data_IF_361011520706
#
_entry.id   IF_361011520706
#
_cell.length_a   1.000
_cell.length_b   1.000
_cell.length_c   1.000
_cell.angle_alpha   90.00
_cell.angle_beta   90.00
_cell.angle_gamma   90.00
#
_symmetry.space_group_name_H-M   'P 1'
#
loop_
_entity.id
_entity.type
_entity.pdbx_description
1 polymer ?
#
# COMPACT_ATOMS: atom_id res chain seq x y z
N UNK A 1 -15.79 10.16 -4.98
CA UNK A 1 -15.15 8.66 -4.97
C UNK A 1 -15.33 7.99 -5.98
N UNK A 2 -14.27 7.80 -7.15
CA UNK A 2 -14.10 7.06 -7.84
C UNK A 2 -14.37 5.61 -7.67
N UNK A 3 -14.37 4.63 -8.62
CA UNK A 3 -14.14 3.23 -8.45
C UNK A 3 -13.20 2.58 -9.25
N UNK A 4 -12.13 1.78 -8.54
CA UNK A 4 -11.76 0.81 -9.13
C UNK A 4 -12.32 -0.69 -9.20
N UNK A 5 -12.82 -1.08 -10.65
CA UNK A 5 -13.29 -2.05 -11.57
C UNK A 5 -12.31 -3.16 -10.98
N UNK A 6 -12.28 -4.42 -11.26
CA UNK A 6 -11.29 -5.68 -11.49
C UNK A 6 -9.95 -6.07 -12.14
N UNK A 7 -10.91 -5.16 -13.74
CA UNK A 7 -9.95 -4.92 -14.61
C UNK A 7 -8.57 -3.48 -14.00
N UNK A 8 -9.27 -2.84 -13.90
CA UNK A 8 -8.88 -1.24 -13.35
C UNK A 8 -7.47 -1.81 -12.40
N UNK A 9 -8.23 -2.71 -11.26
CA UNK A 9 -7.17 -3.29 -10.39
C UNK A 9 -5.60 -4.11 -11.34
N UNK A 10 -6.25 -4.82 -11.99
CA UNK A 10 -5.20 -5.32 -13.03
C UNK A 10 -4.25 -4.12 -13.64
N UNK A 11 -5.01 -3.47 -14.46
CA UNK A 11 -4.06 -2.25 -14.47
C UNK A 11 -3.38 -1.50 -13.77
N UNK A 12 -3.90 -1.48 -12.45
CA UNK A 12 -2.94 -1.06 -11.64
C UNK A 12 -1.66 -1.41 -10.91
N UNK A 13 -1.75 -3.12 -11.16
CA UNK A 13 -0.32 -3.85 -11.08
C UNK A 13 0.68 -3.35 -11.93
N UNK A 14 0.15 -3.58 -13.43
CA UNK A 14 0.47 -2.96 -14.53
C UNK A 14 1.71 -1.79 -14.29
N UNK A 15 0.86 -0.83 -13.95
CA UNK A 15 1.41 0.84 -14.00
C UNK A 15 2.16 0.74 -12.90
N UNK A 16 1.80 0.11 -11.46
CA UNK A 16 2.55 0.36 -10.38
C UNK A 16 3.69 -0.45 -10.55
N UNK A 17 4.07 -1.65 -11.26
CA UNK A 17 5.12 -1.97 -11.56
C UNK A 17 6.04 -1.66 -12.14
N UNK A 18 5.51 -0.19 -13.23
CA UNK A 18 6.40 0.27 -13.73
C UNK A 18 6.92 1.57 -13.22
N UNK A 19 6.05 2.67 -12.44
CA UNK A 19 6.25 3.51 -11.56
C UNK A 19 7.17 3.11 -10.56
N UNK A 20 7.12 1.91 -10.01
CA UNK A 20 7.57 1.51 -8.64
C UNK A 20 9.22 1.81 -8.62
N UNK A 21 9.80 1.72 -10.27
CA UNK A 21 11.37 2.08 -10.33
C UNK A 21 12.65 0.85 -9.79
N UNK A 22 11.63 -0.64 -10.07
CA UNK A 22 12.25 -1.35 -9.74
C UNK A 22 11.60 -2.46 -8.41
N UNK A 23 10.99 -1.46 -7.40
CA UNK A 23 10.84 -2.10 -6.05
C UNK A 23 9.40 -2.23 -5.71
N UNK A 24 8.75 -2.40 -5.09
CA UNK A 24 7.47 -2.43 -4.67
C UNK A 24 6.41 -3.56 -4.52
N UNK A 25 7.63 -4.67 -4.75
CA UNK A 25 7.14 -6.27 -4.43
C UNK A 25 6.56 -6.72 -6.26
N UNK A 26 6.38 -8.19 -6.44
CA UNK A 26 6.33 -8.71 -7.59
C UNK A 26 5.06 -8.76 -8.42
N UNK A 27 4.95 -7.90 -9.29
CA UNK A 27 3.66 -8.23 -10.18
C UNK A 27 2.60 -9.20 -10.05
N UNK A 28 3.51 -10.51 -9.81
CA UNK A 28 2.97 -11.66 -9.94
C UNK A 28 1.97 -11.87 -8.43
N UNK A 29 2.47 -11.53 -7.66
CA UNK A 29 1.37 -11.81 -5.90
C UNK A 29 0.94 -10.45 -6.38
N UNK A 30 0.79 -9.49 -7.25
CA UNK A 30 -0.33 -8.62 -6.96
C UNK A 30 -1.30 -8.92 -7.72
N UNK A 31 -0.96 -9.72 -8.87
CA UNK A 31 -1.98 -10.30 -9.37
C UNK A 31 -3.11 -11.08 -8.80
N UNK A 32 -2.39 -12.01 -8.00
CA UNK A 32 -3.00 -12.93 -7.17
C UNK A 32 -4.00 -12.22 -6.02
N UNK A 33 -3.25 -11.06 -5.16
CA UNK A 33 -4.50 -10.50 -4.29
C UNK A 33 -5.53 -9.71 -4.92
N UNK A 34 -5.30 -9.52 -6.74
CA UNK A 34 -6.22 -8.55 -7.13
C UNK A 34 -7.07 -10.24 -7.89
N UNK A 35 -6.93 -11.04 -7.92
CA UNK A 35 -7.99 -12.80 -8.01
C UNK A 35 -8.55 -12.96 -6.76
N UNK A 36 -7.60 -12.68 -5.41
CA UNK A 36 -8.36 -12.44 -4.54
C UNK A 36 -9.42 -12.00 -4.29
N UNK A 37 -9.56 -10.20 -4.40
CA UNK A 37 -10.32 -9.53 -4.16
C UNK A 37 -11.41 -9.83 -5.43
N UNK A 38 -11.26 -10.42 -6.09
CA UNK A 38 -12.72 -10.62 -7.61
C UNK A 38 -13.52 -12.02 -7.16
N UNK A 39 -12.98 -12.47 -6.62
CA UNK A 39 -13.74 -13.48 -5.63
C UNK A 39 -14.63 -12.92 -4.57
N UNK A 40 -14.42 -11.70 -4.14
CA UNK A 40 -15.22 -11.29 -2.83
C UNK A 40 -16.27 -9.76 -3.40
N UNK A 41 -15.51 -9.24 -4.66
CA UNK A 41 -16.03 -7.73 -5.08
C UNK A 41 -16.20 -7.45 -6.19
N UNK A 42 -17.11 -6.90 -6.87
CA UNK A 42 -16.79 -6.53 -8.38
C UNK A 42 -15.90 -5.27 -8.69
N UNK A 43 -16.00 -4.47 -7.38
CA UNK A 43 -15.68 -3.06 -7.53
C UNK A 43 -14.63 -2.73 -6.40
N UNK A 44 -13.62 -1.74 -6.02
CA UNK A 44 -13.38 -0.79 -4.75
C UNK A 44 -13.43 0.18 -4.95
N UNK A 45 -13.59 1.14 -3.54
CA UNK A 45 -14.00 2.34 -3.13
C UNK A 45 -12.31 2.82 -3.79
N UNK A 46 -12.22 3.92 -4.03
CA UNK A 46 -11.23 4.62 -4.41
C UNK A 46 -11.46 6.44 -4.02
N UNK A 47 -11.29 6.87 -2.55
CA UNK A 47 -11.34 8.18 -2.42
C UNK A 47 -10.36 9.23 -3.17
N UNK A 48 -10.97 10.02 -3.38
CA UNK A 48 -9.79 11.43 -3.46
C UNK A 48 -8.74 11.78 -2.27
N UNK A 49 -7.88 12.08 -2.24
CA UNK A 49 -7.84 12.98 -0.34
C UNK A 49 -8.45 14.11 -0.23
N UNK A 50 -8.93 14.96 -1.17
CA UNK A 50 -9.70 15.94 -0.84
C UNK A 50 -10.82 15.55 -0.27
N UNK A 51 -11.63 14.76 -0.18
CA UNK A 51 -12.62 13.58 -0.22
C UNK A 51 -12.42 13.46 1.62
N UNK A 52 -11.39 13.08 2.08
CA UNK A 52 -11.09 12.43 2.88
C UNK A 52 -11.29 13.85 4.26
N UNK A 53 -12.25 13.69 5.00
CA UNK A 53 -12.35 14.93 6.40
C UNK A 53 -10.86 15.38 6.84
N UNK A 54 -10.58 16.47 7.33
CA UNK A 54 -9.01 16.59 7.85
C UNK A 54 -9.01 16.13 9.06
N UNK A 55 -10.09 15.34 9.82
CA UNK A 55 -9.80 15.06 11.31
C UNK A 55 -10.18 13.10 11.14
N UNK A 56 -10.27 12.59 10.02
CA UNK A 56 -10.16 11.52 9.81
C UNK A 56 -8.82 10.84 9.84
N UNK A 57 -8.47 9.46 10.00
CA UNK A 57 -7.65 8.76 10.27
C UNK A 57 -7.36 7.63 8.95
N UNK A 58 -6.35 7.84 8.35
CA UNK A 58 -5.95 6.88 7.46
C UNK A 58 -4.40 6.10 7.85
N UNK A 59 -5.47 4.67 7.73
CA UNK A 59 -4.17 3.84 8.02
C UNK A 59 -2.72 2.93 7.01
N UNK A 60 -2.02 3.30 6.98
CA UNK A 60 -1.00 2.35 5.88
C UNK A 60 -0.37 1.23 6.01
N UNK A 61 -0.70 0.46 4.97
CA UNK A 61 -0.31 -1.73 5.34
C UNK A 61 0.09 -1.80 4.32
N UNK A 62 0.90 -2.64 4.21
CA UNK A 62 1.90 -3.80 3.33
C UNK A 62 2.08 -4.65 3.62
N UNK A 63 3.51 -4.83 2.47
CA UNK A 63 3.77 -6.44 2.88
C UNK A 63 5.45 -6.20 3.24
N UNK A 64 5.96 -6.65 4.48
CA UNK A 64 7.08 -7.12 4.45
C UNK A 64 7.75 -8.31 4.59
N UNK A 65 9.03 -8.47 3.56
CA UNK A 65 9.65 -9.72 4.01
C UNK A 65 10.65 -9.73 2.68
N UNK A 66 11.02 -11.30 2.55
CA UNK A 66 11.62 -11.51 1.39
C UNK A 66 10.87 -12.14 0.61
N UNK A 67 11.27 -11.65 -0.91
CA UNK A 67 10.51 -11.78 -2.12
C UNK A 67 10.42 -13.58 -2.63
N UNK A 68 11.39 -14.32 -2.08
CA UNK A 68 11.42 -15.70 -2.67
C UNK A 68 10.50 -16.59 -1.07
N UNK A 69 10.15 -15.88 -0.19
CA UNK A 69 9.06 -16.60 1.09
C UNK A 69 7.75 -16.07 0.66
N UNK A 70 7.77 -14.58 -0.22
CA UNK A 70 6.39 -14.08 -0.62
C UNK A 70 6.40 -15.18 -1.76
N UNK A 71 6.99 -15.29 -2.74
CA UNK A 71 6.62 -16.28 -4.02
C UNK A 71 6.22 -17.65 -3.84
N UNK A 72 6.79 -18.53 -2.57
CA UNK A 72 6.43 -19.76 -1.92
C UNK A 72 5.48 -19.88 -1.34
N UNK A 73 5.19 -18.77 0.00
CA UNK A 73 3.98 -19.04 0.63
C UNK A 73 2.89 -18.21 0.24
N UNK A 74 3.08 -17.21 -0.53
CA UNK A 74 1.92 -16.20 -0.99
C UNK A 74 1.66 -14.91 -0.27
N UNK A 75 0.39 -14.35 0.17
CA UNK A 75 0.20 -12.78 0.63
C UNK A 75 -1.37 -12.96 0.71
N UNK A 76 -1.87 -12.23 1.99
CA UNK A 76 -3.19 -11.99 2.13
C UNK A 76 -3.15 -11.58 3.75
N UNK A 77 -3.83 -12.88 4.20
CA UNK A 77 -4.46 -12.54 5.80
C UNK A 77 -3.38 -12.08 6.49
N UNK A 78 -1.75 -11.69 6.33
CA UNK A 78 -0.97 -10.99 7.04
C UNK A 78 -1.66 -9.45 6.65
N UNK A 79 -1.90 -9.24 6.03
CA UNK A 79 -2.06 -7.52 5.65
C UNK A 79 -3.47 -7.76 6.57
N UNK A 80 -4.48 -7.92 6.43
CA UNK A 80 -5.58 -7.83 6.77
C UNK A 80 -4.91 -7.77 8.63
N UNK A 81 -4.63 -8.68 9.39
CA UNK A 81 -4.40 -8.89 10.54
C UNK A 81 -2.91 -7.79 10.95
N UNK A 82 -2.61 -7.01 10.21
CA UNK A 82 -1.72 -5.31 10.52
C UNK A 82 -2.57 -4.53 10.44
N UNK A 83 -4.00 -4.57 9.52
CA UNK A 83 -5.06 -3.11 9.77
C UNK A 83 -5.91 -3.59 11.34
N UNK A 84 -5.92 -5.09 11.44
CA UNK A 84 -6.59 -5.03 12.67
C UNK A 84 -5.95 -4.61 14.05
N UNK A 85 -4.68 -5.17 13.97
CA UNK A 85 -3.61 -4.91 14.65
C UNK A 85 -3.22 -3.36 15.06
N UNK A 86 -3.34 -2.42 14.25
CA UNK A 86 -3.27 -0.94 14.28
C UNK A 86 -5.04 -0.44 14.51
N UNK A 87 -5.76 -1.29 14.27
CA UNK A 87 -7.47 -0.47 14.93
C UNK A 87 -7.20 -0.93 15.99
N UNK A 88 -6.67 -1.98 16.37
CA UNK A 88 -6.40 -2.63 18.21
C UNK A 88 -5.81 -1.86 19.08
N UNK A 89 -4.68 -1.08 18.13
CA UNK A 89 -3.86 -0.47 19.33
C UNK A 89 -4.34 0.79 19.20
N UNK A 90 -4.83 1.78 18.52
CA UNK A 90 -5.80 2.69 18.09
C UNK A 90 -7.17 2.77 18.88
N UNK A 91 -7.57 1.28 18.79
CA UNK A 91 -9.28 1.60 19.92
C UNK A 91 -9.10 1.56 21.42
N UNK A 92 -7.51 1.14 21.75
CA UNK A 92 -7.52 1.99 23.35
C UNK A 92 -7.76 2.75 23.68
N UNK A 93 -7.10 4.04 22.67
CA UNK A 93 -7.20 5.37 23.10
C UNK A 93 -8.53 5.82 22.10
N UNK A 94 -9.39 4.89 22.26
CA UNK A 94 -11.12 5.17 21.25
C UNK A 94 -10.53 5.78 19.82
N UNK A 95 -9.57 6.06 18.84
CA UNK A 95 -9.65 6.10 17.67
C UNK A 95 -9.95 4.58 16.80
N UNK A 96 -10.71 5.31 16.03
CA UNK A 96 -11.64 4.49 15.57
C UNK A 96 -11.12 4.88 14.01
N UNK A 97 -10.75 3.94 12.78
CA UNK A 97 -10.87 3.97 11.01
C UNK A 97 -11.27 3.25 10.23
N UNK A 98 -11.51 3.86 8.99
CA UNK A 98 -12.19 2.87 8.14
C UNK A 98 -11.88 3.33 7.24
N UNK A 99 -10.48 4.05 6.60
CA UNK A 99 -9.50 4.28 5.28
C UNK A 99 -8.08 3.93 5.20
N UNK A 100 -7.75 3.12 4.31
CA UNK A 100 -6.59 2.83 4.30
C UNK A 100 -5.72 3.38 2.85
N UNK A 101 -4.73 2.94 2.84
CA UNK A 101 -3.62 3.31 2.12
C UNK A 101 -2.48 2.69 1.60
N UNK A 102 -1.94 2.91 0.29
CA UNK A 102 -0.83 2.12 0.13
C UNK A 102 0.46 2.98 0.83
N UNK A 103 1.41 1.96 1.21
CA UNK A 103 2.73 2.40 1.81
C UNK A 103 3.44 3.03 0.29
N UNK A 104 3.86 2.53 -0.37
CA UNK A 104 4.43 3.12 -1.68
C UNK A 104 3.59 2.13 -3.29
N UNK A 105 4.31 2.78 -3.94
CA UNK A 105 4.14 2.24 -5.73
C UNK A 105 4.83 1.49 -6.06
N UNK A 106 4.17 0.33 -6.10
CA UNK A 106 4.66 -1.17 -6.74
C UNK A 106 3.66 -2.53 -6.93
N UNK A 107 4.18 -3.02 -7.78
CA UNK A 107 3.07 -4.09 -8.13
C UNK A 107 2.58 -5.08 -7.40
N UNK A 108 2.66 -5.28 -6.18
CA UNK A 108 2.39 -5.45 -4.72
C UNK A 108 2.14 -4.56 -3.68
N UNK A 109 3.08 -3.92 -3.31
CA UNK A 109 2.76 -3.07 -2.02
C UNK A 109 1.34 -2.28 -2.11
N UNK A 110 1.43 -1.30 -3.54
CA UNK A 110 0.00 -1.12 -3.87
C UNK A 110 -1.73 -1.75 -3.86
N UNK A 111 -1.62 -2.79 -4.30
CA UNK A 111 -2.75 -4.15 -4.08
C UNK A 111 -2.76 -4.19 -2.87
N UNK A 112 -1.87 -4.14 -1.78
CA UNK A 112 -1.93 -5.03 -0.55
C UNK A 112 -2.91 -4.23 -0.01
N UNK A 113 -2.95 -2.77 0.45
CA UNK A 113 -4.02 -2.32 0.64
C UNK A 113 -5.36 -2.19 0.43
N UNK A 114 -5.26 -2.09 -0.88
CA UNK A 114 -7.13 -2.40 -1.85
C UNK A 114 -7.32 -3.84 -1.51
N UNK A 115 -6.42 -4.89 -1.22
CA UNK A 115 -7.04 -6.17 -1.04
C UNK A 115 -7.75 -6.54 0.81
N UNK A 116 -6.90 -5.49 1.46
CA UNK A 116 -7.48 -4.89 2.68
C UNK A 116 -8.57 -4.51 2.67
N UNK A 117 -8.53 -3.66 2.12
CA UNK A 117 -9.87 -2.85 1.98
C UNK A 117 -11.63 -3.63 1.29
N UNK A 118 -10.98 -4.22 0.43
CA UNK A 118 -12.05 -4.94 -0.53
C UNK A 118 -12.64 -6.47 0.88
N UNK A 119 -11.50 -6.56 1.90
CA UNK A 119 -12.03 -7.82 2.44
C UNK A 119 -13.08 -7.20 3.61
N UNK A 120 -12.55 -6.02 4.35
CA UNK A 120 -12.98 -5.24 5.74
C UNK A 120 -14.14 -4.08 5.23
N UNK A 121 -14.33 -4.11 3.85
CA UNK A 121 -15.16 -3.22 3.65
C UNK A 121 -15.08 -1.73 4.09
N UNK A 122 -13.42 -1.56 3.57
CA UNK A 122 -13.20 0.25 3.70
C UNK A 122 -13.03 0.95 2.59
N UNK A 123 -12.68 2.18 2.36
CA UNK A 123 -12.18 3.06 1.41
C UNK A 123 -10.67 3.20 1.09
N UNK A 124 -10.27 3.08 -0.27
CA UNK A 124 -8.45 3.09 -0.27
C UNK A 124 -8.76 4.85 -0.26
N UNK A 125 -7.84 5.36 -0.18
CA UNK A 125 -7.28 6.53 -0.15
C UNK A 125 -6.65 7.22 -1.47
N UNK A 126 -6.39 7.39 -2.18
CA UNK A 126 -5.56 7.48 -3.46
C UNK A 126 -4.09 8.31 -3.03
N UNK A 127 -3.60 7.75 -2.14
CA UNK A 127 -2.34 8.74 -1.91
C UNK A 127 -0.86 7.07 -1.43
N UNK A 128 0.43 7.71 -1.38
CA UNK A 128 1.39 7.10 -0.86
C UNK A 128 2.26 7.90 -0.26
N UNK A 129 3.22 7.65 0.74
CA UNK A 129 4.31 8.21 1.07
C UNK A 129 5.55 8.44 0.78
N UNK A 130 5.60 7.90 -0.47
CA UNK A 130 6.35 7.71 -1.37
C UNK A 130 7.13 8.33 -2.97
N UNK A 131 6.15 9.30 -2.96
CA UNK A 131 6.20 10.09 -3.98
C UNK A 131 5.73 9.44 -5.94
N UNK A 132 5.40 8.06 -5.56
CA UNK A 132 4.49 7.34 -6.49
C UNK A 132 5.41 6.42 -6.71
N UNK A 133 6.55 6.41 -6.24
CA UNK A 133 7.73 5.19 -6.35
C UNK A 133 7.71 4.25 -5.24
N UNK A 134 8.65 2.80 -5.84
CA UNK A 134 8.79 2.54 -4.08
C UNK A 134 10.70 2.80 -3.57
N UNK A 135 10.41 2.76 -2.55
CA UNK A 135 11.67 2.96 -1.33
C UNK A 135 12.59 2.18 -1.27
N UNK A 136 13.99 2.27 -0.55
CA UNK A 136 14.40 1.11 -0.13
C UNK A 136 14.15 0.81 1.70
N UNK A 137 13.84 1.73 1.83
CA UNK A 137 13.85 1.70 3.46
C UNK A 137 12.93 3.15 3.81
N UNK A 138 12.24 2.61 5.34
CA UNK A 138 11.07 3.13 5.88
C UNK A 138 11.49 4.68 6.17
N UNK A 139 12.66 5.11 6.43
CA UNK A 139 13.58 6.36 6.77
C UNK A 139 13.55 7.36 5.51
N UNK A 140 13.24 7.10 4.43
CA UNK A 140 13.19 8.03 2.57
C UNK A 140 11.71 7.64 2.59
N UNK A 141 11.22 7.58 3.32
CA UNK A 141 9.61 8.24 2.96
C UNK A 141 9.10 9.57 3.33
N UNK A 142 7.89 10.12 2.64
CA UNK A 142 7.40 11.40 2.80
C UNK A 142 6.98 11.07 4.18
N UNK A 143 6.33 10.01 4.83
CA UNK A 143 6.66 10.14 6.34
C UNK A 143 7.22 10.09 7.41
N UNK A 144 8.22 9.75 6.87
CA UNK A 144 9.43 10.29 7.81
C UNK A 144 10.07 11.92 7.71
N UNK A 145 9.98 12.34 6.37
CA UNK A 145 10.13 14.14 6.32
C UNK A 145 9.77 14.87 6.61
N UNK A 146 7.97 14.38 6.89
CA UNK A 146 7.09 15.52 7.08
C UNK A 146 6.76 15.47 8.42
N UNK A 147 7.72 14.21 9.79
CA UNK A 147 7.49 14.51 11.15
C UNK A 147 6.35 13.80 11.02
N UNK A 148 5.56 12.27 10.32
CA UNK A 148 4.54 11.89 10.63
C UNK A 148 5.37 10.35 11.75
N UNK A 149 4.66 9.77 12.55
CA UNK A 149 5.67 9.03 13.26
C UNK A 149 5.41 7.87 12.89
N UNK A 150 6.69 7.15 12.78
CA UNK A 150 6.69 5.78 12.34
C UNK A 150 6.05 4.95 13.48
N UNK A 151 6.22 4.98 14.81
CA UNK A 151 5.74 4.50 15.75
C UNK A 151 4.07 4.41 16.35
N UNK A 152 3.54 3.49 16.64
CA UNK A 152 3.49 1.96 16.45
C UNK A 152 3.96 1.32 14.89
N UNK A 153 4.47 0.03 14.81
CA UNK A 153 5.05 -0.59 14.65
C UNK A 153 4.48 -2.00 14.66
N UNK A 154 3.27 -2.12 13.48
CA UNK A 154 2.52 -3.75 14.03
C UNK A 154 3.12 -4.42 12.65
N UNK A 155 3.25 -5.51 12.95
CA UNK A 155 3.80 -6.72 12.29
C UNK A 155 2.91 -8.04 12.93
N UNK A 156 2.60 -8.48 11.85
CA UNK A 156 1.33 -9.46 11.77
C UNK A 156 1.70 -10.98 10.86
N UNK A 157 1.94 -11.93 11.12
CA UNK A 157 2.16 -12.99 10.31
C UNK A 157 0.40 -13.26 10.11
N UNK A 158 0.82 -15.15 8.80
CA UNK A 158 -0.30 -15.42 8.56
C UNK A 158 -1.26 -16.05 9.36
N UNK A 159 -0.99 -16.53 10.65
CA UNK A 159 -1.80 -17.28 11.62
C UNK A 159 -2.32 -15.97 12.32
N UNK A 160 -2.07 -14.82 12.54
CA UNK A 160 -2.80 -13.90 13.31
C UNK A 160 -2.12 -13.58 14.82
N UNK A 161 -0.95 -13.75 14.35
CA UNK A 161 0.51 -13.60 15.68
C UNK A 161 0.21 -11.94 15.47
N UNK A 162 0.31 -11.00 16.66
CA UNK A 162 0.75 -9.73 16.34
C UNK A 162 2.02 -9.30 17.20
N UNK A 163 2.74 -8.57 17.08
CA UNK A 163 3.32 -7.95 17.30
C UNK A 163 3.47 -6.27 17.04
N UNK A 164 3.59 -5.36 18.29
CA UNK A 164 3.57 -4.26 18.30
C UNK A 164 4.70 -3.60 19.19
N UNK A 165 5.34 -2.85 18.81
CA UNK A 165 6.61 -2.30 18.82
C UNK A 165 6.63 -0.22 18.93
N UNK A 166 7.30 -0.19 20.49
CA UNK A 166 7.39 1.23 19.94
C UNK A 166 8.82 1.85 20.18
N UNK A 167 9.50 2.43 19.19
CA UNK A 167 10.69 3.29 19.64
C UNK A 167 10.61 4.40 20.64
N UNK A 168 11.96 4.65 21.23
CA UNK A 168 12.06 6.17 22.06
C UNK A 168 11.30 6.99 21.28
N UNK A 169 12.59 7.28 20.32
CA UNK A 169 11.89 8.24 19.69
C UNK A 169 10.62 7.69 18.20
N UNK A 170 9.68 8.25 18.47
CA UNK A 170 8.90 7.66 17.51
C UNK A 170 9.02 7.31 16.40
N UNK A 171 9.73 8.72 15.79
CA UNK A 171 10.24 8.95 13.96
C UNK A 171 11.47 8.27 13.81
N UNK A 172 12.31 7.68 14.68
CA UNK A 172 13.08 6.49 14.03
C UNK A 172 12.59 5.62 13.31
N UNK A 173 12.27 5.87 12.06
CA UNK A 173 12.42 4.73 11.00
C UNK A 173 13.47 3.69 10.69
N UNK A 174 14.44 4.23 10.73
CA UNK A 174 15.19 3.32 11.06
C UNK A 174 15.72 2.37 12.02
N UNK A 175 15.63 2.46 12.95
CA UNK A 175 15.27 1.36 14.12
C UNK A 175 14.37 0.71 14.18
N UNK A 176 13.11 1.27 13.75
CA UNK A 176 11.84 0.92 13.65
C UNK A 176 11.77 -0.46 12.36
N UNK A 177 12.62 0.07 11.19
CA UNK A 177 12.53 -1.20 10.70
C UNK A 177 13.44 -2.23 10.40
N UNK A 178 14.53 -2.13 11.33
CA UNK A 178 15.70 -3.00 11.59
C UNK A 178 14.70 -3.62 12.58
N UNK A 179 13.95 -3.28 13.58
CA UNK A 179 13.13 -4.03 14.43
C UNK A 179 12.53 -4.79 13.75
N UNK A 180 11.41 -4.69 12.61
CA UNK A 180 10.79 -4.96 11.98
C UNK A 180 11.17 -6.19 11.16
N UNK A 181 12.62 -6.15 10.70
CA UNK A 181 13.06 -7.25 9.99
C UNK A 181 13.68 -8.34 11.09
N UNK A 182 13.86 -7.96 11.75
CA UNK A 182 14.19 -9.61 12.76
C UNK A 182 12.93 -9.87 13.18
N UNK A 183 11.86 -9.47 13.91
CA UNK A 183 10.29 -10.31 13.52
C UNK A 183 9.59 -10.68 12.76
N UNK A 184 10.04 -10.33 11.19
CA UNK A 184 9.93 -10.72 10.08
C UNK A 184 10.44 -12.04 10.12
N UNK A 185 11.57 -11.92 10.30
CA UNK A 185 12.51 -13.69 10.23
C UNK A 185 11.53 -14.67 11.25
N UNK A 186 11.07 -14.29 12.36
CA UNK A 186 10.47 -15.23 13.87
C UNK A 186 9.33 -15.70 12.66
N UNK A 187 8.65 -14.47 12.10
CA UNK A 187 7.33 -15.09 11.17
C UNK A 187 7.56 -15.22 9.26
N UNK A 188 9.26 -15.87 10.11
CA UNK A 188 9.64 -17.05 8.60
C UNK A 188 9.19 -16.04 6.99
N UNK A 189 10.15 -15.11 6.98
CA UNK A 189 10.63 -14.54 6.35
C UNK A 189 9.29 -13.11 5.85
N UNK A 190 8.02 -13.21 6.14
CA UNK A 190 7.03 -12.41 5.55
C UNK A 190 6.03 -12.32 6.47
N UNK A 191 5.63 -10.75 6.61
CA UNK A 191 4.55 -9.95 7.42
C UNK A 191 4.26 -9.13 7.02
N UNK A 192 2.65 -8.78 7.29
CA UNK A 192 2.17 -7.63 7.05
C UNK A 192 2.90 -6.01 7.83
N UNK A 193 2.68 -5.30 7.54
CA UNK A 193 3.48 -4.15 8.18
C UNK A 193 2.08 -3.32 8.23
N UNK A 194 1.90 -2.30 9.55
CA UNK A 194 1.11 -1.28 9.32
C UNK A 194 2.18 -0.33 10.63
N UNK A 195 1.84 0.86 10.08
CA UNK A 195 2.53 1.71 11.12
C UNK A 195 1.77 2.91 10.75
N UNK A 196 2.45 4.07 9.63
CA UNK A 196 1.79 5.44 9.71
C UNK A 196 -0.05 5.64 9.82
N UNK A 197 -0.33 6.02 10.86
CA UNK A 197 -1.93 6.43 10.84
C UNK A 197 -1.76 7.68 10.97
N UNK A 198 -2.03 8.30 9.52
CA UNK A 198 -1.84 9.82 9.32
C UNK A 198 -3.75 10.62 9.38
N UNK A 199 -3.54 11.67 9.75
CA UNK A 199 -4.63 12.78 10.06
C UNK A 199 -4.67 12.56 8.13
N UNK A 200 -6.62 13.08 7.47
CA UNK A 200 -6.67 13.06 6.52
C UNK A 200 -6.11 14.65 6.14
N UNK A 201 -5.99 15.52 7.08
CA UNK A 201 -4.79 16.69 6.75
C UNK A 201 -3.15 16.30 6.47
N UNK A 202 -2.99 15.37 7.28
CA UNK A 202 -1.62 15.22 6.61
C UNK A 202 -1.44 14.54 5.85
N UNK A 203 -2.44 13.57 5.51
CA UNK A 203 -2.56 12.84 3.72
C UNK A 203 -2.80 14.05 2.80
N UNK A 204 -3.15 14.73 2.66
CA UNK A 204 -3.29 15.92 2.04
C UNK A 204 -2.29 16.95 1.93
N UNK A 205 -1.20 17.61 3.29
CA UNK A 205 -0.48 18.45 3.00
C UNK A 205 1.14 17.43 2.66
N UNK A 206 1.02 16.30 3.24
CA UNK A 206 2.49 15.55 3.21
C UNK A 206 2.56 14.36 2.45
N UNK A 207 1.32 14.14 1.75
CA UNK A 207 1.93 12.56 0.88
C UNK A 207 1.83 12.78 -0.98
N UNK A 208 1.71 12.01 -1.66
CA UNK A 208 1.84 12.40 -3.30
C UNK A 208 0.19 11.33 -3.22
N UNK A 209 -0.44 12.53 -3.68
CA UNK A 209 -2.15 12.01 -4.13
C UNK A 209 -2.19 11.40 -5.38
N UNK A 210 -3.25 10.60 -6.11
CA UNK A 210 -3.38 10.46 -7.07
C UNK A 210 -2.48 8.86 -7.55
N UNK A 211 -1.86 8.58 -7.24
CA UNK A 211 -0.56 7.67 -7.46
C UNK A 211 -1.31 5.98 -7.60
N UNK A 212 -2.52 5.44 -7.32
CA UNK A 212 -3.17 4.48 -7.73
C UNK A 212 -3.86 4.43 -9.38
N UNK A 213 -4.87 5.90 -9.42
CA UNK A 213 -5.05 6.46 -10.40
C UNK A 213 -3.85 6.62 -11.59
N UNK A 214 -3.49 7.09 -11.21
CA UNK A 214 -2.21 7.23 -12.19
C UNK A 214 -1.55 5.42 -12.52
N UNK A 215 -1.60 5.30 -11.97
CA UNK A 215 -0.71 3.49 -11.95
C UNK A 215 -1.61 2.46 -12.65
N UNK A 216 -3.26 3.23 -12.42
CA UNK A 216 -4.04 2.67 -13.00
C UNK A 216 -4.30 2.80 -14.86
N UNK A 217 -4.02 4.40 -15.06
CA UNK A 217 -4.01 5.00 -16.02
C UNK A 217 -2.83 4.05 -16.88
N UNK A 218 -1.61 4.41 -16.41
CA UNK A 218 -0.64 3.73 -17.24
C UNK A 218 -0.58 2.55 -17.48
N UNK A 219 -1.15 1.42 -16.52
CA UNK A 219 -1.31 0.01 -16.78
C UNK A 219 -2.97 -0.52 -18.23
N UNK A 220 -3.61 0.79 -18.31
CA UNK A 220 -4.56 0.74 -19.34
C UNK A 220 -4.24 1.06 -20.57
N UNK A 221 -3.33 2.25 -20.35
CA UNK A 221 -2.37 2.73 -21.88
C UNK A 221 -1.67 1.00 -22.31
N UNK A 222 -0.63 0.84 -21.53
CA UNK A 222 -0.08 -0.60 -21.85
C UNK A 222 -0.64 -1.38 -22.29
N UNK A 223 -1.96 -1.70 -21.70
CA UNK A 223 -2.90 -3.03 -22.05
C UNK A 223 -3.35 -2.40 -23.75
N UNK A 224 -3.54 -1.56 -23.53
CA UNK A 224 -4.24 -0.97 -24.78
C UNK A 224 -3.59 -0.68 -26.26
N UNK A 225 -2.43 -0.65 -25.63
CA UNK A 225 -1.55 -0.16 -26.91
C UNK A 225 -1.06 -1.44 -27.42
N UNK A 226 -0.83 -2.38 -26.45
CA UNK A 226 -0.52 -4.02 -26.67
C UNK A 226 -1.31 -4.37 -27.66
N UNK A 227 -2.51 -4.40 -27.52
CA UNK A 227 -4.16 -4.81 -27.93
C UNK A 227 -3.98 -4.23 -29.18
N UNK A 228 -3.87 -2.73 -29.49
CA UNK A 228 -3.87 -2.37 -30.99
C UNK A 228 -2.77 -2.45 -31.77
N UNK A 229 -1.53 -2.66 -31.11
CA UNK A 229 -0.28 -2.55 -31.91
C UNK A 229 0.19 -1.54 -32.41
N UNK A 230 0.14 -0.90 -31.34
CA UNK A 230 0.90 0.65 -30.75
C UNK A 230 2.17 0.76 -30.36
N UNK A 231 2.69 1.75 -30.53
CA UNK A 231 4.24 2.15 -29.71
C UNK A 231 3.77 2.25 -28.15
N UNK A 232 4.46 1.09 -27.52
CA UNK A 232 4.50 1.14 -26.28
C UNK A 232 5.05 2.34 -25.09
N UNK A 233 5.81 2.56 -25.33
CA UNK A 233 6.82 3.80 -24.81
C UNK A 233 5.77 4.97 -25.31
N UNK A 234 5.77 5.32 -26.68
CA UNK A 234 4.84 6.94 -26.94
C UNK A 234 3.84 6.77 -26.76
N UNK A 235 2.88 5.87 -25.93
CA UNK A 235 1.38 5.76 -25.34
C UNK A 235 1.70 6.11 -23.74
N UNK A 236 2.67 5.65 -23.43
CA UNK A 236 3.09 5.93 -21.67
C UNK A 236 3.13 7.10 -21.50
N UNK A 237 4.69 7.62 -22.53
CA UNK A 237 4.90 9.17 -22.25
C UNK A 237 3.91 10.10 -22.37
N UNK A 238 2.76 9.77 -23.02
CA UNK A 238 1.72 10.54 -23.57
C UNK A 238 0.66 11.00 -22.00
N UNK A 239 0.75 9.66 -21.78
CA UNK A 239 -0.11 9.71 -20.51
C UNK A 239 0.81 10.26 -18.74
N UNK A 240 2.49 9.95 -19.28
CA UNK A 240 2.89 10.97 -18.24
C UNK A 240 3.17 12.58 -18.55
N UNK A 241 2.70 12.67 -19.54
CA UNK A 241 2.84 13.98 -20.40
C UNK A 241 4.41 14.59 -20.53
N UNK A 242 5.52 13.28 -20.24
CA UNK A 242 6.47 13.54 -20.80
C UNK A 242 7.25 13.56 -19.70
N UNK A 243 6.82 13.30 -18.14
CA UNK A 243 7.57 12.88 -16.76
C UNK A 243 7.56 11.57 -16.87
#
# INVERSE_FOLDING_TARGET
MKKLSIQDLRDTVVGATLLGSGGGGSPDNGMKLVDEIAKIKKEVNLADPNEVPDTEYVAMVAGMGSPAALKEKGFGPEGIYAFEGLQKVYGWIGVNFKLVMPCETGGFNTITPIYVAAVKGLDVVDADGTGGRAVPELGTTLYYLYGIPTSPIVLADRNGNLVVGWTKDPMDAPLAEEIGRYVVTAFGMLAGLGTWVATGNQVKSCLEPGVVWKSREVGRAIREAKVKGKDLVAEVVTVLKGY
#
